data_IF_785632416862
#
_entry.id   IF_785632416862
#
_cell.length_a   1.000
_cell.length_b   1.000
_cell.length_c   1.000
_cell.angle_alpha   90.00
_cell.angle_beta   90.00
_cell.angle_gamma   90.00
#
_symmetry.space_group_name_H-M   'P 1'
#
loop_
_entity.id
_entity.type
_entity.pdbx_description
1 polymer ?
#
# COMPACT_ATOMS: atom_id res chain seq x y z
N UNK A 1 -15.02 4.15 -0.34
CA UNK A 1 -15.11 3.35 -1.89
C UNK A 1 -13.00 2.14 -1.43
N UNK A 2 -13.21 1.29 -2.46
CA UNK A 2 -12.24 0.24 -2.28
C UNK A 2 -11.65 0.68 -3.52
N UNK A 3 -10.73 1.28 -3.53
CA UNK A 3 -10.07 0.99 -5.18
C UNK A 3 -9.09 0.30 -5.67
N UNK A 4 -8.96 -0.33 -6.88
CA UNK A 4 -8.07 -1.04 -7.49
C UNK A 4 -7.63 -1.27 -8.54
N UNK A 5 -6.36 -1.39 -9.09
CA UNK A 5 -5.64 -2.02 -10.34
C UNK A 5 -6.19 -3.75 -11.16
N UNK A 6 -6.37 -3.66 -12.52
CA UNK A 6 -6.90 -4.96 -12.97
C UNK A 6 -6.67 -4.83 -14.01
N UNK A 7 -6.56 -6.41 -14.57
CA UNK A 7 -6.81 -6.55 -16.06
C UNK A 7 -7.88 -7.26 -16.29
N UNK A 8 -8.23 -7.17 -17.87
CA UNK A 8 -9.50 -8.13 -18.24
C UNK A 8 -9.01 -9.32 -18.44
N UNK A 9 -8.03 -9.87 -18.71
CA UNK A 9 -7.45 -11.05 -19.10
C UNK A 9 -5.50 -11.31 -18.78
N UNK A 10 -5.26 -12.74 -18.15
CA UNK A 10 -4.18 -12.41 -17.62
C UNK A 10 -3.11 -12.53 -18.99
N UNK A 11 -2.90 -11.66 -19.52
CA UNK A 11 -2.06 -11.11 -20.32
C UNK A 11 -1.11 -9.84 -20.70
N UNK A 12 0.43 -10.12 -20.21
CA UNK A 12 1.07 -9.33 -20.13
C UNK A 12 1.10 -7.80 -21.13
N UNK A 13 0.78 -7.93 -22.29
CA UNK A 13 0.27 -7.15 -23.47
C UNK A 13 -1.16 -5.82 -23.10
N UNK A 14 -2.01 -6.75 -22.02
CA UNK A 14 -3.26 -6.17 -21.69
C UNK A 14 -3.15 -4.69 -20.77
N UNK A 15 -3.55 -3.62 -21.00
CA UNK A 15 -3.50 -2.13 -20.16
C UNK A 15 -4.29 -2.65 -18.99
N UNK A 16 -3.57 -2.00 -17.81
CA UNK A 16 -3.44 -1.91 -16.28
C UNK A 16 -4.86 -1.06 -16.36
N UNK A 17 -5.94 -1.29 -15.95
CA UNK A 17 -7.06 -0.46 -15.53
C UNK A 17 -7.30 0.01 -14.03
N UNK A 18 -7.89 0.66 -14.01
CA UNK A 18 -8.22 1.57 -12.55
C UNK A 18 -9.45 1.03 -12.73
N UNK A 19 -10.46 0.46 -10.99
CA UNK A 19 -11.62 -0.11 -10.68
C UNK A 19 -11.44 0.60 -9.61
N UNK A 20 -12.82 0.14 -8.79
CA UNK A 20 -13.52 0.21 -8.01
C UNK A 20 -13.91 -1.70 -7.14
N UNK A 21 -13.76 -2.09 -6.54
CA UNK A 21 -13.84 -3.52 -5.71
C UNK A 21 -15.37 -3.39 -4.80
N UNK A 22 -15.93 -4.25 -5.23
CA UNK A 22 -16.86 -4.37 -3.90
C UNK A 22 -17.46 -5.74 -4.07
N UNK A 23 -17.62 -6.71 -3.23
CA UNK A 23 -18.15 -8.25 -3.05
C UNK A 23 -17.79 -8.99 -4.42
N UNK A 24 -16.61 -8.85 -4.70
CA UNK A 24 -15.61 -9.81 -5.75
C UNK A 24 -15.86 -9.32 -7.06
N UNK A 25 -16.85 -8.48 -6.95
CA UNK A 25 -16.71 -7.92 -8.85
C UNK A 25 -16.22 -6.26 -8.76
N UNK A 26 -16.04 -6.01 -10.00
CA UNK A 26 -14.92 -4.54 -10.34
C UNK A 26 -15.71 -4.06 -11.33
N UNK A 27 -15.71 -2.88 -11.03
CA UNK A 27 -16.47 -1.94 -11.78
C UNK A 27 -15.33 -0.97 -12.38
N UNK A 28 -15.04 -1.03 -13.52
CA UNK A 28 -14.25 -0.31 -14.38
C UNK A 28 -14.87 1.31 -14.42
N UNK A 29 -13.51 1.80 -13.77
CA UNK A 29 -13.72 3.48 -13.55
C UNK A 29 -14.05 4.32 -14.49
N UNK A 30 -13.49 4.13 -15.56
CA UNK A 30 -14.06 4.63 -17.23
C UNK A 30 -15.38 5.10 -17.43
N UNK A 31 -15.81 3.52 -17.39
CA UNK A 31 -17.10 3.15 -17.59
C UNK A 31 -18.29 4.48 -16.88
N UNK A 32 -17.55 3.96 -15.36
CA UNK A 32 -18.43 4.69 -14.18
C UNK A 32 -18.47 6.11 -14.44
N UNK A 33 -17.27 6.67 -15.23
CA UNK A 33 -17.44 8.31 -14.87
C UNK A 33 -17.99 8.28 -16.06
N UNK A 34 -18.01 8.19 -17.52
CA UNK A 34 -18.43 8.04 -18.54
C UNK A 34 -19.90 7.99 -18.91
N UNK A 35 -20.73 7.21 -17.82
CA UNK A 35 -22.27 7.39 -17.75
C UNK A 35 -22.45 8.47 -16.84
N UNK A 36 -21.77 8.66 -14.98
CA UNK A 36 -22.10 9.57 -14.89
C UNK A 36 -22.08 11.34 -15.16
N UNK A 37 -21.29 11.12 -16.51
CA UNK A 37 -20.93 12.61 -16.98
C UNK A 37 -21.91 12.40 -17.92
N UNK A 38 -22.67 11.51 -18.70
CA UNK A 38 -23.68 11.18 -19.75
C UNK A 38 -24.72 11.57 -19.10
N UNK A 39 -24.99 11.72 -17.50
CA UNK A 39 -26.02 11.91 -16.52
C UNK A 39 -26.14 13.03 -15.81
N UNK A 40 -25.32 13.93 -15.75
CA UNK A 40 -24.64 15.20 -15.21
C UNK A 40 -23.30 15.26 -15.31
N UNK A 41 -22.72 16.27 -16.52
CA UNK A 41 -21.57 16.66 -16.36
C UNK A 41 -21.17 17.64 -15.33
N UNK A 42 -19.67 16.99 -15.07
CA UNK A 42 -18.88 17.50 -13.73
C UNK A 42 -17.64 17.84 -14.09
N UNK A 43 -17.38 17.39 -15.50
CA UNK A 43 -15.76 17.62 -16.22
C UNK A 43 -14.90 16.72 -15.34
N UNK A 44 -15.33 15.49 -14.89
CA UNK A 44 -14.51 14.68 -14.10
C UNK A 44 -14.50 13.49 -15.18
N UNK A 45 -12.73 12.84 -15.57
CA UNK A 45 -12.58 12.36 -16.02
C UNK A 45 -10.94 11.41 -15.63
N UNK A 46 -11.21 10.56 -16.32
CA UNK A 46 -9.94 9.18 -15.62
C UNK A 46 -8.67 9.32 -16.57
N UNK A 47 -7.55 9.80 -15.64
CA UNK A 47 -6.16 9.79 -16.24
C UNK A 47 -5.96 8.61 -16.71
N UNK A 48 -5.13 8.76 -17.66
CA UNK A 48 -4.14 7.31 -18.32
C UNK A 48 -3.06 7.02 -17.21
N UNK A 49 -2.61 8.03 -16.61
CA UNK A 49 -1.53 7.78 -15.32
C UNK A 49 -2.45 7.60 -14.02
N UNK A 50 -2.16 6.23 -13.57
CA UNK A 50 -2.35 5.92 -12.60
C UNK A 50 -1.90 6.40 -10.88
N UNK A 51 -1.09 7.43 -11.11
CA UNK A 51 -0.97 7.95 -9.86
C UNK A 51 -1.39 9.01 -10.10
N UNK A 52 -2.00 9.66 -11.20
CA UNK A 52 -2.49 10.72 -11.43
C UNK A 52 -4.36 10.54 -11.30
N UNK A 53 -4.51 9.45 -11.39
CA UNK A 53 -6.31 8.63 -10.71
C UNK A 53 -5.94 9.18 -9.46
N UNK A 54 -4.89 8.94 -8.07
CA UNK A 54 -4.90 8.85 -7.17
C UNK A 54 -5.50 10.55 -6.45
N UNK A 55 -5.13 11.39 -7.37
CA UNK A 55 -5.52 13.11 -7.24
C UNK A 55 -6.94 13.02 -7.44
N UNK A 56 -7.44 12.31 -8.23
CA UNK A 56 -8.55 12.58 -8.21
C UNK A 56 -9.66 11.47 -7.19
N UNK A 57 -9.40 10.15 -6.69
CA UNK A 57 -10.21 9.62 -6.00
C UNK A 57 -11.39 9.70 -5.05
N UNK A 58 -11.23 11.05 -4.34
CA UNK A 58 -12.51 11.72 -3.36
C UNK A 58 -13.42 12.23 -4.65
N UNK A 59 -13.41 12.51 -5.65
CA UNK A 59 -14.02 12.84 -6.77
C UNK A 59 -15.13 12.08 -7.64
N UNK A 60 -14.45 10.94 -7.79
CA UNK A 60 -15.04 9.42 -8.12
C UNK A 60 -15.67 8.99 -7.00
N UNK A 61 -15.77 9.20 -5.35
CA UNK A 61 -16.32 9.10 -4.51
C UNK A 61 -18.23 9.47 -5.15
N UNK A 62 -18.03 10.78 -5.24
CA UNK A 62 -18.94 12.12 -5.98
C UNK A 62 -19.57 10.65 -7.05
N UNK A 63 -18.72 10.87 -7.84
CA UNK A 63 -19.30 10.02 -9.31
C UNK A 63 -20.68 8.71 -9.08
N UNK A 64 -19.93 7.41 -7.59
CA UNK A 64 -20.57 6.43 -7.46
C UNK A 64 -21.78 6.93 -7.10
N UNK A 65 -22.16 8.06 -6.17
CA UNK A 65 -23.18 8.56 -5.67
C UNK A 65 -24.04 8.80 -6.23
N UNK A 66 -23.81 9.40 -7.35
CA UNK A 66 -24.89 9.91 -8.53
C UNK A 66 -25.01 8.35 -9.36
N UNK A 67 -24.12 7.97 -9.58
CA UNK A 67 -24.79 6.29 -10.32
C UNK A 67 -25.98 5.39 -9.22
N UNK A 68 -25.31 5.45 -8.11
CA UNK A 68 -26.79 5.02 -6.96
C UNK A 68 -27.63 5.67 -7.35
N UNK A 69 -27.50 7.02 -7.03
CA UNK A 69 -28.69 7.36 -7.36
C UNK A 69 -29.83 6.95 -8.56
N UNK A 70 -28.98 7.15 -9.50
CA UNK A 70 -29.79 7.06 -11.02
C UNK A 70 -30.19 5.81 -10.78
N UNK A 71 -29.71 4.41 -10.40
CA UNK A 71 -30.33 3.15 -9.79
C UNK A 71 -29.10 2.34 -11.19
N UNK A 72 -28.35 3.39 -11.68
CA UNK A 72 -27.70 2.19 -13.16
C UNK A 72 -26.72 1.26 -12.40
N UNK A 73 -25.91 1.89 -11.16
CA UNK A 73 -24.89 1.30 -10.58
C UNK A 73 -24.42 -0.35 -11.36
N UNK A 74 -25.30 -0.95 -10.71
CA UNK A 74 -25.68 -2.34 -10.51
C UNK A 74 -25.39 -3.09 -12.06
N UNK A 75 -25.81 -1.70 -12.99
CA UNK A 75 -25.52 -2.43 -14.37
C UNK A 75 -24.13 -2.67 -14.97
N UNK A 76 -23.23 -1.75 -14.52
CA UNK A 76 -21.85 -1.40 -14.83
C UNK A 76 -20.53 -2.64 -14.16
N UNK A 77 -21.17 -3.34 -12.94
CA UNK A 77 -19.98 -3.95 -13.03
C UNK A 77 -19.74 -5.19 -13.29
N UNK A 78 -18.36 -5.84 -13.30
CA UNK A 78 -18.00 -6.65 -14.38
C UNK A 78 -18.17 -7.87 -13.50
N UNK A 79 -18.78 -9.22 -13.59
CA UNK A 79 -18.79 -10.30 -13.00
C UNK A 79 -17.76 -11.44 -12.82
N UNK A 80 -16.98 -11.51 -13.36
CA UNK A 80 -16.08 -12.04 -13.80
C UNK A 80 -14.47 -12.03 -14.84
N UNK A 81 -13.71 -12.81 -14.25
CA UNK A 81 -12.80 -12.80 -15.45
C UNK A 81 -11.90 -11.67 -15.68
N UNK A 82 -11.42 -11.02 -14.14
CA UNK A 82 -10.49 -10.10 -14.00
C UNK A 82 -9.26 -10.72 -12.80
N UNK A 83 -8.26 -10.06 -13.68
CA UNK A 83 -7.08 -10.27 -12.59
C UNK A 83 -6.70 -8.77 -12.14
N UNK A 84 -6.81 -9.04 -10.26
CA UNK A 84 -6.47 -7.71 -9.38
C UNK A 84 -4.76 -7.95 -9.47
N UNK A 85 -4.66 -6.91 -9.66
CA UNK A 85 -3.04 -6.00 -9.12
C UNK A 85 -2.99 -5.47 -8.10
N UNK A 86 -1.41 -4.99 -8.13
CA UNK A 86 -1.33 -4.13 -6.95
C UNK A 86 -2.52 -2.93 -7.33
N UNK A 87 -2.98 -2.21 -5.96
CA UNK A 87 -3.37 -1.15 -6.44
C UNK A 87 -3.35 0.34 -7.36
N UNK A 88 -2.09 -0.06 -6.95
CA UNK A 88 -0.81 1.01 -7.45
C UNK A 88 0.52 0.52 -7.98
N UNK A 89 0.11 -0.07 -9.43
CA UNK A 89 1.80 -1.27 -9.76
C UNK A 89 2.69 -0.64 -9.92
N UNK A 90 2.92 0.76 -9.70
CA UNK A 90 4.07 1.61 -9.96
C UNK A 90 3.73 2.82 -9.39
N UNK A 91 4.10 3.04 -8.05
CA UNK A 91 3.66 4.02 -7.46
C UNK A 91 5.38 5.22 -7.35
N UNK A 92 4.83 6.58 -7.46
CA UNK A 92 5.97 7.64 -8.12
C UNK A 92 7.53 7.07 -6.95
N UNK A 93 6.94 6.68 -5.72
CA UNK A 93 7.84 6.36 -4.61
C UNK A 93 7.21 6.06 -3.67
N UNK A 94 7.87 4.92 -2.85
CA UNK A 94 7.80 4.34 -1.66
C UNK A 94 8.76 5.10 -0.37
N UNK A 95 7.99 5.76 0.43
CA UNK A 95 8.94 6.34 1.55
C UNK A 95 8.41 5.59 2.44
N UNK A 96 9.33 4.94 3.33
CA UNK A 96 9.22 4.23 4.34
C UNK A 96 10.04 4.46 5.92
N UNK A 97 9.13 4.47 6.80
CA UNK A 97 9.32 4.70 8.20
C UNK A 97 10.21 3.68 9.25
N UNK A 98 11.09 3.77 9.39
CA UNK A 98 11.93 2.78 10.30
C UNK A 98 11.36 2.95 11.61
N UNK A 99 11.56 2.12 12.53
CA UNK A 99 11.05 2.36 14.03
C UNK A 99 9.59 3.05 14.23
N UNK A 100 9.32 3.42 13.69
CA UNK A 100 8.08 3.61 14.24
C UNK A 100 6.82 3.10 15.33
N UNK A 101 7.39 2.22 16.26
CA UNK A 101 6.32 1.11 17.40
C UNK A 101 7.99 1.43 18.12
N UNK A 102 7.82 1.84 19.61
CA UNK A 102 8.59 1.73 20.22
C UNK A 102 8.87 0.24 20.92
N UNK A 103 8.17 -0.91 20.70
CA UNK A 103 8.49 -2.08 21.18
C UNK A 103 9.02 -2.72 20.23
N UNK A 104 8.99 -2.41 18.56
CA UNK A 104 9.74 -2.99 17.46
C UNK A 104 11.39 -2.25 17.59
N UNK A 105 11.35 -0.91 17.83
CA UNK A 105 12.78 -0.50 18.11
C UNK A 105 13.29 -0.72 19.49
N UNK A 106 12.89 -1.56 20.19
CA UNK A 106 13.55 -1.99 21.60
C UNK A 106 13.77 -3.54 21.01
N UNK A 107 13.05 -4.38 20.76
CA UNK A 107 12.93 -5.65 19.74
C UNK A 107 14.36 -5.78 19.08
N UNK A 108 14.84 -5.07 18.36
CA UNK A 108 15.77 -4.66 17.29
C UNK A 108 17.26 -4.40 18.50
N UNK A 109 16.93 -3.82 19.91
CA UNK A 109 18.50 -3.60 20.45
C UNK A 109 18.62 -2.19 20.17
N UNK A 110 18.07 -1.19 19.46
CA UNK A 110 17.48 -0.30 18.58
C UNK A 110 17.18 0.96 19.97
N UNK A 111 17.60 2.49 20.19
CA UNK A 111 16.98 3.67 21.11
C UNK A 111 15.90 4.26 19.73
N UNK A 112 15.18 4.40 20.59
CA UNK A 112 13.80 5.30 20.05
C UNK A 112 14.35 6.13 19.50
N UNK A 113 13.78 6.77 17.91
CA UNK A 113 14.62 7.36 17.47
C UNK A 113 13.31 9.12 18.31
N UNK A 114 14.45 10.45 18.02
CA UNK A 114 13.57 11.35 18.19
C UNK A 114 12.90 12.02 16.99
N UNK A 115 13.09 11.76 16.00
CA UNK A 115 12.92 12.21 14.47
C UNK A 115 12.72 10.72 13.70
N UNK A 116 11.35 11.02 12.94
CA UNK A 116 11.26 9.79 11.84
C UNK A 116 12.63 9.89 10.88
N UNK A 117 12.96 8.26 11.38
CA UNK A 117 14.11 7.78 10.32
C UNK A 117 13.56 7.24 9.10
N UNK A 118 13.72 7.61 7.79
CA UNK A 118 13.13 7.63 6.49
C UNK A 118 14.44 6.74 5.50
N UNK A 119 13.74 6.16 4.56
CA UNK A 119 14.19 5.34 3.78
C UNK A 119 13.42 5.22 2.74
N UNK A 120 13.50 4.72 1.48
CA UNK A 120 12.96 4.34 0.22
C UNK A 120 12.91 3.38 -0.13
N UNK A 121 12.17 2.22 -0.66
CA UNK A 121 11.68 1.21 -1.45
C UNK A 121 11.60 1.52 -3.18
N UNK A 122 12.33 0.22 -3.71
CA UNK A 122 12.24 0.67 -5.43
C UNK A 122 10.73 0.39 -5.39
N UNK A 123 10.49 1.19 -6.54
CA UNK A 123 9.20 0.88 -7.21
C UNK A 123 8.56 -0.15 -7.82
N UNK A 124 9.86 -0.84 -8.12
CA UNK A 124 9.61 -1.85 -9.15
C UNK A 124 9.74 -3.24 -8.08
N UNK A 125 9.86 -3.28 -6.56
CA UNK A 125 9.79 -4.19 -5.60
C UNK A 125 8.17 -4.31 -5.41
N UNK A 126 7.44 -3.94 -5.92
CA UNK A 126 5.75 -3.69 -5.81
C UNK A 126 5.29 -5.11 -6.63
N UNK A 127 5.09 -5.82 -5.91
CA UNK A 127 3.64 -7.03 -6.27
C UNK A 127 2.13 -7.14 -5.47
N UNK A 128 1.52 -7.66 -6.17
CA UNK A 128 -0.04 -7.66 -5.48
C UNK A 128 -0.31 -8.79 -4.45
N UNK A 129 -1.07 -8.80 -4.25
CA UNK A 129 -2.06 -9.57 -3.42
C UNK A 129 -2.00 -11.33 -4.48
N UNK A 130 -1.69 -12.35 -3.95
CA UNK A 130 -1.32 -13.52 -4.60
C UNK A 130 -0.01 -13.75 -5.45
N UNK A 131 0.50 -12.72 -5.71
CA UNK A 131 1.85 -12.98 -6.04
C UNK A 131 2.99 -13.70 -5.49
N UNK A 132 4.04 -14.32 -5.69
CA UNK A 132 4.81 -14.68 -4.61
C UNK A 132 5.93 -13.60 -4.39
N UNK A 133 6.23 -13.75 -3.31
CA UNK A 133 7.88 -13.08 -2.48
C UNK A 133 8.58 -14.04 -2.77
N UNK A 134 9.66 -13.75 -3.58
CA UNK A 134 10.85 -14.99 -3.98
C UNK A 134 12.04 -14.38 -3.19
N UNK A 135 12.44 -15.61 -2.93
CA UNK A 135 13.61 -15.17 -1.88
C UNK A 135 15.39 -15.88 -2.75
N UNK A 136 15.86 -14.75 -3.24
CA UNK A 136 17.10 -14.71 -3.80
C UNK A 136 17.58 -16.05 -3.54
N UNK A 137 18.22 -16.98 -3.89
CA UNK A 137 19.61 -17.77 -3.76
C UNK A 137 20.66 -17.17 -2.82
N UNK A 138 20.98 -17.28 -1.59
CA UNK A 138 21.83 -17.17 -0.90
C UNK A 138 21.93 -15.67 -0.39
N UNK A 139 21.19 -15.80 -0.28
CA UNK A 139 20.45 -13.27 0.33
C UNK A 139 20.39 -13.67 1.79
N UNK A 140 20.43 -14.97 2.19
CA UNK A 140 20.50 -14.78 4.07
C UNK A 140 19.22 -15.19 4.32
N UNK A 141 18.58 -13.93 5.72
CA UNK A 141 17.88 -13.94 6.48
C UNK A 141 17.08 -13.29 5.95
N UNK A 142 16.00 -13.13 5.03
CA UNK A 142 14.27 -12.59 5.05
C UNK A 142 12.99 -12.58 6.36
N UNK A 143 13.26 -11.14 6.57
CA UNK A 143 12.22 -10.97 7.26
C UNK A 143 11.03 -10.29 6.98
N UNK A 144 9.47 -10.61 7.09
CA UNK A 144 8.41 -10.20 7.11
C UNK A 144 8.24 -8.83 7.89
N UNK A 145 7.53 -7.49 7.28
CA UNK A 145 7.17 -6.14 8.00
C UNK A 145 5.76 -5.86 7.61
N UNK A 146 5.16 -6.36 8.39
CA UNK A 146 3.48 -5.64 7.70
C UNK A 146 3.11 -4.08 8.70
N UNK A 147 2.39 -3.78 7.60
CA UNK A 147 2.40 -1.97 7.78
C UNK A 147 1.02 -1.14 6.85
N UNK A 148 0.24 -0.62 7.90
CA UNK A 148 -0.85 0.29 7.24
C UNK A 148 0.75 1.19 6.36
N UNK A 149 -0.20 1.69 4.89
CA UNK A 149 0.20 2.75 3.95
C UNK A 149 -0.45 3.65 3.25
N UNK A 150 -0.09 4.99 3.65
CA UNK A 150 -0.72 5.80 3.25
C UNK A 150 -0.43 6.03 1.56
N UNK A 151 -1.73 6.86 0.75
CA UNK A 151 -1.59 6.87 -0.73
C UNK A 151 -1.71 8.43 -0.49
N UNK A 152 -0.79 9.18 -1.22
CA UNK A 152 -1.33 10.33 -1.39
C UNK A 152 -1.97 10.87 -2.50
N UNK A 153 -3.00 11.68 -2.04
CA UNK A 153 -3.67 12.69 -3.37
C UNK A 153 -3.74 13.52 -4.23
N UNK A 154 -3.46 14.54 -2.44
CA UNK A 154 -3.27 15.79 -2.84
C UNK A 154 -1.98 16.15 -2.57
N UNK A 155 -0.83 16.40 -3.48
CA UNK A 155 0.63 16.60 -3.92
C UNK A 155 0.60 18.13 -3.10
N UNK A 156 1.86 18.12 -1.96
CA UNK A 156 2.29 19.43 -1.07
C UNK A 156 3.75 19.51 -0.77
N UNK A 157 4.08 20.76 -0.46
CA UNK A 157 5.03 20.63 0.50
C UNK A 157 5.16 21.73 1.70
N UNK A 158 5.18 21.85 2.79
CA UNK A 158 4.92 22.23 4.09
C UNK A 158 3.93 21.95 4.49
N UNK A 159 3.10 21.22 4.51
CA UNK A 159 1.87 20.75 4.73
C UNK A 159 2.00 20.56 6.42
N UNK A 160 0.93 21.02 6.81
CA UNK A 160 0.88 21.15 8.65
C UNK A 160 -0.12 19.45 9.13
N UNK A 161 0.45 19.59 10.11
CA UNK A 161 -0.47 17.96 10.92
C UNK A 161 -1.93 18.56 10.83
N UNK A 162 -2.66 19.32 10.65
CA UNK A 162 -4.03 19.67 10.92
C UNK A 162 -4.38 19.43 9.32
N UNK A 163 -4.00 20.05 8.10
CA UNK A 163 -4.28 19.79 7.05
C UNK A 163 -3.74 18.28 6.03
N UNK A 164 -2.74 17.42 6.97
CA UNK A 164 -2.00 16.15 6.75
C UNK A 164 -3.15 15.31 5.48
N UNK A 165 -4.91 15.03 6.57
CA UNK A 165 -5.35 13.88 6.51
C UNK A 165 -6.05 14.41 5.22
N UNK A 166 -6.36 15.64 4.46
CA UNK A 166 -7.07 16.23 3.33
C UNK A 166 -5.79 15.84 2.26
N UNK A 167 -4.70 15.71 2.32
CA UNK A 167 -3.26 15.49 1.44
C UNK A 167 -3.72 13.75 0.63
N UNK A 168 -4.43 13.11 1.87
CA UNK A 168 -4.65 11.30 1.91
C UNK A 168 -5.75 10.88 0.84
N UNK A 169 -5.24 10.28 -0.39
CA UNK A 169 -6.43 9.76 -1.29
C UNK A 169 -6.84 8.12 -0.81
N UNK A 170 -6.14 7.82 0.40
CA UNK A 170 -6.70 6.31 0.77
C UNK A 170 -5.88 5.60 1.97
N UNK A 171 -5.63 4.82 1.89
CA UNK A 171 -4.91 3.56 2.57
C UNK A 171 -4.90 2.39 2.02
N UNK A 172 -3.80 1.37 2.42
CA UNK A 172 -3.92 0.44 1.83
C UNK A 172 -2.64 -0.32 2.61
N UNK A 173 -1.95 -1.71 2.38
CA UNK A 173 -1.34 -2.27 3.32
C UNK A 173 0.07 -2.64 2.34
N UNK A 174 1.13 -2.83 3.12
CA UNK A 174 2.58 -3.35 2.70
C UNK A 174 2.80 -4.23 3.13
N UNK A 175 4.00 -5.18 3.16
CA UNK A 175 4.59 -6.22 3.58
C UNK A 175 6.50 -5.40 3.31
N UNK A 176 6.73 -4.47 4.09
CA UNK A 176 8.34 -3.99 3.83
C UNK A 176 9.13 -5.64 4.20
N UNK A 177 9.07 -5.89 3.08
CA UNK A 177 10.23 -7.07 3.37
C UNK A 177 11.28 -6.84 3.22
N UNK A 178 12.00 -8.12 3.46
CA UNK A 178 13.60 -6.99 4.67
C UNK A 178 14.62 -8.37 4.68
N UNK A 179 15.66 -8.05 3.64
CA UNK A 179 16.97 -8.94 3.61
C UNK A 179 17.84 -8.40 4.60
N UNK A 180 17.30 -9.04 6.01
CA UNK A 180 17.69 -8.95 7.18
C UNK A 180 19.20 -8.76 7.23
N UNK A 181 19.82 -9.46 6.85
CA UNK A 181 21.60 -10.43 7.08
C UNK A 181 22.06 -8.66 5.84
N UNK A 182 21.66 -8.72 4.61
CA UNK A 182 21.97 -7.05 4.26
C UNK A 182 21.88 -6.04 4.98
N UNK A 183 20.96 -5.82 5.55
CA UNK A 183 20.37 -4.72 6.48
C UNK A 183 21.16 -4.46 7.67
N UNK A 184 21.42 -5.50 8.30
CA UNK A 184 22.63 -5.60 9.38
C UNK A 184 24.14 -5.36 8.80
N UNK A 185 24.43 -5.62 7.69
CA UNK A 185 25.69 -5.48 7.02
C UNK A 185 25.77 -3.84 6.60
N UNK A 186 25.00 -3.57 5.99
CA UNK A 186 24.45 -2.25 5.56
C UNK A 186 24.85 -1.27 6.98
N UNK A 187 23.94 -1.09 7.86
CA UNK A 187 23.79 -0.85 9.06
C UNK A 187 25.44 -0.64 10.00
N UNK A 188 25.80 -1.64 10.01
CA UNK A 188 27.31 -1.77 10.52
C UNK A 188 28.85 -1.39 9.38
N UNK A 189 28.55 -0.55 7.90
CA UNK A 189 29.15 0.04 7.81
C UNK A 189 28.45 1.68 7.33
N UNK A 190 27.53 1.82 8.04
CA UNK A 190 26.56 2.85 7.69
C UNK A 190 26.49 3.64 6.34
N UNK A 191 25.90 2.66 5.43
CA UNK A 191 25.11 2.61 4.28
C UNK A 191 23.98 2.44 4.08
N UNK A 192 23.17 2.94 3.47
CA UNK A 192 22.09 3.21 3.25
C UNK A 192 21.11 1.73 3.11
N UNK A 193 20.11 1.66 3.85
CA UNK A 193 19.05 0.87 3.73
C UNK A 193 18.12 -0.10 2.47
N UNK A 194 18.49 0.73 1.34
CA UNK A 194 17.83 0.73 0.44
C UNK A 194 17.71 -0.29 -0.34
N UNK A 195 18.82 -1.22 -0.76
CA UNK A 195 19.25 -2.42 -1.28
C UNK A 195 19.25 -3.08 -0.41
N UNK A 196 18.95 -3.72 0.56
CA UNK A 196 17.72 -5.01 1.65
C UNK A 196 16.65 -4.44 1.66
N UNK A 197 15.99 -3.63 1.53
CA UNK A 197 14.27 -3.28 1.08
C UNK A 197 13.82 -3.16 0.08
N UNK A 198 14.96 -3.24 -0.95
CA UNK A 198 14.45 -3.15 -2.44
C UNK A 198 14.55 -4.43 -3.80
N UNK A 199 14.87 -5.76 -3.03
CA UNK A 199 15.06 -7.06 -4.04
C UNK A 199 12.95 -6.82 -4.74
N UNK A 200 13.21 -7.21 -5.93
CA UNK A 200 12.67 -7.18 -6.71
C UNK A 200 11.65 -8.49 -5.57
N UNK A 201 9.98 -8.48 -5.55
CA UNK A 201 9.01 -8.94 -5.13
C UNK A 201 9.08 -8.32 -3.31
N UNK A 202 9.89 -8.05 -2.79
CA UNK A 202 9.98 -7.28 -1.58
C UNK A 202 8.96 -6.17 -0.81
N UNK A 203 8.12 -5.43 -2.26
CA UNK A 203 7.19 -5.04 -1.63
C UNK A 203 5.50 -5.12 -2.30
N UNK A 204 5.31 -6.30 -1.47
CA UNK A 204 3.71 -6.52 -1.60
C UNK A 204 2.62 -5.48 -0.91
N UNK A 205 1.77 -5.33 -2.07
CA UNK A 205 1.24 -4.15 -1.63
C UNK A 205 -0.21 -3.70 -2.28
N UNK A 206 -1.21 -3.86 -1.31
CA UNK A 206 -2.79 -4.29 -1.55
C UNK A 206 -3.46 -4.58 -0.47
N UNK A 207 -4.70 -5.25 -0.93
CA UNK A 207 -5.28 -6.18 -1.59
C UNK A 207 -6.39 -4.42 -2.75
N UNK A 208 -6.15 -3.58 -1.84
CA UNK A 208 -7.08 -2.52 -2.20
C UNK A 208 -6.36 -0.95 -1.44
N UNK A 209 -6.94 0.28 -2.46
CA UNK A 209 -6.79 1.47 -1.75
C UNK A 209 -7.99 1.57 -0.86
N UNK A 210 -8.55 2.27 0.30
CA UNK A 210 -9.81 2.76 1.07
C UNK A 210 -9.48 3.57 1.24
N UNK A 211 -10.40 4.39 0.76
CA UNK A 211 -10.77 6.50 0.60
C UNK A 211 -11.09 6.15 1.87
N UNK A 212 -10.85 7.56 2.27
CA UNK A 212 -10.46 8.08 3.97
C UNK A 212 -12.40 8.36 4.47
N UNK A 213 -13.25 8.46 3.23
CA UNK A 213 -14.50 8.28 3.96
C UNK A 213 -14.72 7.01 4.48
N UNK A 214 -14.14 5.79 4.18
CA UNK A 214 -14.56 4.80 4.42
C UNK A 214 -13.71 4.52 6.05
N UNK A 215 -13.00 5.51 6.14
CA UNK A 215 -11.72 5.08 7.22
C UNK A 215 -11.76 6.47 7.70
N UNK A 216 -12.51 7.13 8.35
CA UNK A 216 -12.36 8.55 9.27
C UNK A 216 -11.16 8.67 10.39
N UNK A 217 -11.56 7.50 10.67
CA UNK A 217 -10.33 7.37 12.08
C UNK A 217 -8.72 6.34 11.84
N UNK A 218 -8.06 6.70 10.81
CA UNK A 218 -6.63 5.89 10.75
C UNK A 218 -6.26 5.01 11.70
N UNK A 219 -6.04 5.72 13.36
CA UNK A 219 -5.56 6.06 14.52
C UNK A 219 -6.51 4.68 15.20
N UNK A 220 -7.19 4.20 14.62
CA UNK A 220 -8.64 3.59 15.23
C UNK A 220 -8.24 2.06 14.60
N UNK A 221 -7.32 1.71 13.88
CA UNK A 221 -7.31 0.40 12.84
C UNK A 221 -6.39 -0.40 13.47
N UNK A 222 -6.01 -1.31 13.54
CA UNK A 222 -5.94 -2.85 14.10
C UNK A 222 -5.00 -3.82 13.41
N UNK A 223 -3.69 -3.41 13.15
CA UNK A 223 -2.76 -4.37 12.00
C UNK A 223 -2.55 -5.59 12.53
N UNK A 224 -2.77 -6.53 11.70
CA UNK A 224 -2.57 -8.32 11.83
C UNK A 224 -1.53 -8.86 11.19
N UNK A 225 -0.46 -9.07 11.52
CA UNK A 225 0.51 -10.40 10.53
C UNK A 225 0.37 -11.40 10.91
N UNK A 226 -0.18 -12.65 10.02
CA UNK A 226 -0.03 -14.16 10.50
C UNK A 226 1.31 -14.73 9.42
N UNK A 227 1.87 -15.56 9.95
CA UNK A 227 2.50 -16.52 8.74
C UNK A 227 1.88 -17.93 8.93
N UNK A 228 1.59 -18.53 7.90
CA UNK A 228 1.11 -20.47 8.16
C UNK A 228 -0.49 -20.22 8.94
N UNK A 229 -1.25 -19.07 9.16
CA UNK A 229 -2.51 -18.89 9.92
C UNK A 229 -1.66 -18.65 11.45
N UNK A 230 -0.82 -18.90 11.87
CA UNK A 230 0.08 -18.34 13.43
C UNK A 230 0.18 -16.50 12.92
N UNK A 231 -0.51 -16.13 13.78
CA UNK A 231 -0.22 -14.39 14.40
C UNK A 231 0.83 -14.42 15.12
N UNK A 232 1.85 -13.66 13.98
CA UNK A 232 3.49 -12.96 14.44
C UNK A 232 3.16 -11.34 14.82
N UNK A 233 2.59 -10.16 14.32
CA UNK A 233 2.28 -9.14 14.76
C UNK A 233 0.76 -8.82 14.79
N UNK A 234 0.87 -8.18 15.62
CA UNK A 234 -0.78 -7.34 16.42
C UNK A 234 -0.07 -6.23 17.42
N UNK A 235 -0.94 -5.02 16.28
CA UNK A 235 -0.29 -3.71 17.46
C UNK A 235 -1.93 -2.78 16.32
N UNK A 236 -2.28 -1.64 17.12
CA UNK A 236 -3.19 -0.49 17.04
C UNK A 236 -2.13 0.40 16.06
N UNK A 237 -2.48 0.94 15.22
CA UNK A 237 -2.06 2.33 14.48
C UNK A 237 -1.82 3.50 15.25
N UNK A 238 -3.07 3.47 16.43
CA UNK A 238 -2.68 4.34 17.36
C UNK A 238 -0.81 4.17 18.49
N UNK A 239 -0.26 3.13 18.50
CA UNK A 239 0.85 2.75 19.02
C UNK A 239 2.22 3.58 18.43
N UNK A 240 1.74 3.92 17.15
CA UNK A 240 2.86 4.45 16.62
C UNK A 240 3.67 6.23 16.98
N UNK A 241 4.99 5.89 17.18
CA UNK A 241 5.65 7.00 17.50
C UNK A 241 5.44 8.40 17.13
N UNK A 242 4.98 8.67 15.70
CA UNK A 242 5.17 9.25 14.89
C UNK A 242 3.53 9.12 13.81
N UNK A 243 2.38 9.90 14.34
CA UNK A 243 1.32 9.96 13.50
C UNK A 243 1.60 10.07 12.11
N UNK A 244 0.19 9.21 11.82
CA UNK A 244 0.05 9.94 9.65
C UNK A 244 0.05 11.59 9.66
N UNK A 245 -0.21 11.84 10.17
CA UNK A 245 -0.37 13.77 10.00
C UNK A 245 1.65 14.12 10.45
N UNK A 246 1.81 13.90 11.27
CA UNK A 246 3.29 14.28 11.80
C UNK A 246 4.22 13.17 10.56
N UNK A 247 4.25 12.45 10.26
CA UNK A 247 5.14 11.70 9.11
C UNK A 247 4.69 12.32 7.63
N UNK A 248 3.62 13.02 7.68
CA UNK A 248 3.08 13.64 6.49
C UNK A 248 3.66 15.24 6.86
N UNK A 249 3.78 15.70 7.65
CA UNK A 249 4.21 16.97 7.98
C UNK A 249 5.25 16.91 7.43
N UNK A 250 6.08 16.15 8.28
CA UNK A 250 7.44 15.83 8.29
C UNK A 250 8.17 15.74 7.10
N UNK A 251 7.74 14.78 6.62
CA UNK A 251 8.12 14.50 4.94
C UNK A 251 8.14 15.44 4.18
N UNK A 252 7.14 16.33 4.21
CA UNK A 252 6.84 17.80 3.19
C UNK A 252 7.34 18.82 3.50
N UNK A 253 8.54 18.86 4.57
CA UNK A 253 9.26 19.55 5.07
C UNK A 253 10.55 19.62 4.49
N UNK A 254 10.76 18.36 3.84
CA UNK A 254 12.02 17.76 3.04
C UNK A 254 11.95 17.76 1.86
N UNK A 255 10.77 17.39 1.41
CA UNK A 255 10.35 16.45 -0.35
C UNK A 255 9.02 16.90 -0.49
N UNK A 256 8.92 17.52 -1.52
CA UNK A 256 7.63 17.68 -2.22
C UNK A 256 6.84 16.41 -2.61
N UNK A 257 5.73 16.47 -1.70
CA UNK A 257 5.10 14.90 -1.86
C UNK A 257 4.03 15.45 -3.28
N UNK A 258 3.69 14.35 -3.92
CA UNK A 258 3.15 13.81 -5.11
C UNK A 258 1.30 13.41 -5.38
N UNK A 259 0.50 12.74 -5.75
CA UNK A 259 0.16 12.07 -6.19
C UNK A 259 0.40 10.60 -6.63
N UNK A 260 0.02 9.88 -5.80
CA UNK A 260 0.56 8.61 -6.26
C UNK A 260 1.84 8.04 -5.08
N UNK A 261 2.56 8.89 -4.63
CA UNK A 261 3.42 8.67 -2.95
C UNK A 261 2.71 8.01 -2.43
N UNK A 262 3.80 6.75 -1.92
CA UNK A 262 3.43 5.96 -1.04
C UNK A 262 3.95 6.15 0.12
N UNK A 263 3.38 6.41 1.48
CA UNK A 263 4.30 6.20 2.45
C UNK A 263 4.17 5.32 3.75
N UNK A 264 4.81 3.95 3.67
CA UNK A 264 4.73 3.13 4.47
C UNK A 264 5.00 3.67 5.88
N UNK A 265 4.37 3.25 7.04
CA UNK A 265 4.42 4.13 8.33
C UNK A 265 4.86 3.56 9.22
N UNK A 266 5.83 1.91 9.04
CA UNK A 266 6.11 1.53 9.84
C UNK A 266 5.57 0.27 10.45
N UNK A 267 6.51 -0.86 10.95
CA UNK A 267 5.90 -2.10 11.18
C UNK A 267 6.00 -2.42 12.76
N UNK A 268 5.13 -2.72 13.66
CA UNK A 268 4.95 -3.22 14.96
C UNK A 268 6.01 -4.20 15.43
N UNK A 269 6.24 -4.72 16.83
CA UNK A 269 7.44 -5.62 16.95
C UNK A 269 6.73 -7.28 16.73
N UNK A 270 7.58 -8.26 16.23
CA UNK A 270 7.30 -9.72 16.27
C UNK A 270 7.70 -9.70 14.45
N UNK A 271 8.62 -8.96 14.05
CA UNK A 271 9.17 -9.43 12.78
C UNK A 271 10.06 -10.53 13.01
N UNK A 272 9.99 -11.81 11.66
CA UNK A 272 10.57 -13.09 11.58
C UNK A 272 10.93 -13.37 10.44
N UNK A 273 11.82 -14.04 10.39
CA UNK A 273 11.90 -14.87 9.08
C UNK A 273 11.26 -15.34 8.33
N UNK A 274 10.94 -15.12 6.83
CA UNK A 274 10.07 -15.99 5.54
C UNK A 274 11.23 -17.42 5.51
N UNK A 275 9.95 -18.43 5.08
CA UNK A 275 11.17 -19.33 4.46
C UNK A 275 10.32 -20.00 3.02
N UNK A 276 10.91 -20.54 1.85
CA UNK A 276 9.98 -20.91 1.18
C UNK A 276 8.61 -21.89 1.46
N UNK A 277 7.87 -21.81 0.85
CA UNK A 277 6.65 -22.60 1.78
C UNK A 277 5.66 -22.08 1.96
N UNK A 278 5.98 -21.01 2.80
CA UNK A 278 5.76 -19.80 4.15
C UNK A 278 3.84 -18.97 3.31
N UNK A 279 3.08 -19.40 3.86
CA UNK A 279 2.19 -17.67 3.26
C UNK A 279 2.00 -16.84 4.35
N UNK A 280 2.29 -15.58 3.67
CA UNK A 280 2.43 -14.45 4.58
C UNK A 280 1.08 -13.31 4.42
N UNK A 281 0.54 -13.23 5.93
CA UNK A 281 -0.91 -12.33 4.93
C UNK A 281 -0.55 -11.01 6.47
N UNK A 282 -1.13 -9.97 5.87
CA UNK A 282 -0.74 -8.81 6.31
C UNK A 282 -2.35 -8.38 6.06
N UNK A 283 -3.10 -7.69 7.42
CA UNK A 283 -4.52 -7.47 7.86
C UNK A 283 -5.41 -6.23 8.62
N UNK A 284 -5.88 -5.70 7.86
CA UNK A 284 -6.52 -4.63 8.59
C UNK A 284 -7.93 -4.87 8.15
N UNK A 285 -8.89 -5.22 8.84
CA UNK A 285 -10.92 -5.72 8.52
C UNK A 285 -11.69 -4.61 7.42
N UNK A 286 -10.89 -3.09 7.92
CA UNK A 286 -11.68 -1.85 7.01
C UNK A 286 -11.06 -2.07 5.53
N UNK A 287 -9.75 -2.04 5.30
CA UNK A 287 -9.06 -2.54 3.89
C UNK A 287 -9.07 -3.96 3.72
N UNK A 288 -8.73 -5.05 4.02
CA UNK A 288 -8.76 -6.54 3.38
C UNK A 288 -7.59 -7.15 4.04
N UNK A 289 -7.06 -8.19 3.18
CA UNK A 289 -5.96 -8.98 3.42
C UNK A 289 -4.82 -8.93 2.14
N UNK A 290 -3.88 -8.50 2.69
CA UNK A 290 -2.81 -8.85 1.82
C UNK A 290 -1.92 -10.04 1.79
N UNK A 291 -2.33 -10.79 0.83
CA UNK A 291 -2.10 -12.00 1.18
C UNK A 291 -0.63 -12.89 -0.06
N UNK A 292 0.29 -12.98 0.40
CA UNK A 292 1.52 -13.34 -0.69
C UNK A 292 2.36 -14.87 -0.24
N UNK A 293 2.16 -15.57 -1.32
CA UNK A 293 3.15 -17.10 -0.57
C UNK A 293 4.68 -16.74 -1.11
N UNK A 294 5.48 -17.52 -0.35
CA UNK A 294 6.64 -17.73 -0.54
C UNK A 294 7.58 -18.58 -1.38
N UNK A 295 8.32 -18.17 -2.20
CA UNK A 295 8.73 -19.13 -2.87
C UNK A 295 10.31 -19.45 -3.10
N UNK A 296 11.30 -19.97 -2.99
CA UNK A 296 12.42 -19.77 -3.61
C UNK A 296 12.97 -19.40 -4.97
N UNK A 297 14.20 -18.76 -5.38
CA UNK A 297 14.51 -17.96 -6.54
C UNK A 297 14.47 -19.49 -7.54
N UNK A 298 14.82 -21.23 -7.41
CA UNK A 298 14.88 -21.75 -8.17
C UNK A 298 13.39 -22.48 -8.52
N UNK A 299 12.31 -22.21 -7.65
CA UNK A 299 11.04 -22.83 -7.67
C UNK A 299 10.50 -21.88 -8.84
N UNK A 300 11.11 -20.37 -9.62
CA UNK A 300 10.19 -19.53 -10.14
C UNK A 300 10.70 -19.52 -11.43
N UNK A 301 12.02 -19.97 -12.08
CA UNK A 301 12.95 -19.83 -12.64
C UNK A 301 13.52 -21.26 -13.13
#
# INVERSE_FOLDING_TARGET
>A
MKFVCYKEFDDPQEPILPGIFRSGKVLPLERAVAVAEALAPKGVSVPKDLNAVMGQLTSYVGVLKDLEKARVLDKLWLETGVVLLAPLPSPNRILAIGRNYSEHAKELGSEVPDEPIVFQKASSSVIASGQPIVLPSGIGRVDFEGELAVVIGVGGRNITEAEALSHVAGYTLLNDVTARDAQKRAIAKSLPWFLSKSYDTFGPLGPCIVTPDEIPDPAALMLTLSVNGDVRQQASVSEMLFSIPALIAYLSKHIALAPGDVIATGTPPGVGPLHPGDLVEVRIPEIGTLENPVLGEDEVF
#
